data_IF_204444009103
#
_entry.id   IF_204444009103
#
_cell.length_a   1.000
_cell.length_b   1.000
_cell.length_c   1.000
_cell.angle_alpha   90.00
_cell.angle_beta   90.00
_cell.angle_gamma   90.00
#
_symmetry.space_group_name_H-M   'P 1'
#
loop_
_entity.id
_entity.type
_entity.pdbx_description
1 polymer ?
#
# COMPACT_ATOMS: atom_id res chain seq x y z
N UNK A 1 -3.21 -25.18 -13.48
CA UNK A 1 -2.38 -23.86 -13.96
C UNK A 1 -0.91 -24.10 -13.98
N UNK A 2 -0.02 -23.48 -15.10
CA UNK A 2 1.10 -23.59 -14.89
C UNK A 2 1.56 -22.15 -13.60
N UNK A 3 1.43 -22.50 -12.40
CA UNK A 3 1.66 -20.94 -11.54
C UNK A 3 3.34 -21.27 -11.77
N UNK A 4 4.37 -21.90 -11.90
CA UNK A 4 5.53 -22.05 -11.48
C UNK A 4 6.00 -21.20 -12.55
N UNK A 5 5.58 -20.64 -13.47
CA UNK A 5 6.26 -19.57 -14.38
C UNK A 5 6.33 -18.59 -13.47
N UNK A 6 6.14 -18.11 -12.89
CA UNK A 6 6.00 -16.57 -12.18
C UNK A 6 7.12 -16.74 -10.67
N UNK A 7 7.79 -17.93 -10.48
CA UNK A 7 9.17 -18.00 -9.50
C UNK A 7 10.33 -17.38 -9.86
N UNK A 8 10.09 -17.82 -11.93
CA UNK A 8 11.53 -17.29 -12.27
C UNK A 8 11.56 -16.16 -12.61
N UNK A 9 12.88 -15.12 -12.98
CA UNK A 9 12.53 -13.87 -13.76
C UNK A 9 12.06 -14.22 -15.16
N UNK A 10 11.42 -13.52 -15.69
CA UNK A 10 10.46 -13.14 -17.03
C UNK A 10 10.96 -13.57 -18.03
N UNK A 11 12.36 -12.85 -18.12
CA UNK A 11 13.41 -13.23 -19.26
C UNK A 11 13.98 -14.96 -19.50
N UNK A 12 13.77 -15.55 -18.55
CA UNK A 12 14.19 -16.48 -18.35
C UNK A 12 13.04 -17.88 -18.96
N UNK A 13 12.18 -17.43 -18.57
CA UNK A 13 10.63 -17.93 -18.61
C UNK A 13 10.34 -17.75 -20.23
N UNK A 14 10.25 -16.40 -20.65
CA UNK A 14 10.28 -16.07 -22.31
C UNK A 14 11.31 -17.26 -22.96
N UNK A 15 12.59 -17.23 -22.65
CA UNK A 15 13.68 -18.26 -23.26
C UNK A 15 12.98 -19.49 -23.41
N UNK A 16 12.68 -20.31 -22.39
CA UNK A 16 12.39 -21.32 -21.83
C UNK A 16 10.74 -21.60 -23.02
N UNK A 17 10.06 -20.81 -23.02
CA UNK A 17 8.94 -20.87 -23.97
C UNK A 17 9.51 -20.93 -25.08
N UNK A 18 10.42 -20.01 -25.62
CA UNK A 18 10.59 -19.99 -27.30
C UNK A 18 11.84 -21.08 -27.31
N UNK A 19 12.33 -21.78 -26.63
CA UNK A 19 13.15 -22.63 -26.82
C UNK A 19 12.64 -24.18 -26.53
N UNK A 20 11.41 -24.05 -26.05
CA UNK A 20 10.55 -25.34 -26.19
C UNK A 20 9.49 -25.43 -27.31
N UNK A 21 9.08 -24.20 -28.05
CA UNK A 21 8.30 -24.25 -29.12
C UNK A 21 9.38 -24.52 -30.19
N UNK A 22 10.77 -23.74 -30.21
CA UNK A 22 11.73 -24.13 -31.41
C UNK A 22 11.87 -25.87 -31.10
N UNK A 23 12.68 -26.07 -30.30
CA UNK A 23 13.23 -27.23 -30.10
C UNK A 23 11.99 -28.24 -30.51
N UNK A 24 10.97 -28.27 -29.76
CA UNK A 24 9.76 -28.85 -30.59
C UNK A 24 9.05 -28.66 -32.07
N UNK A 25 9.14 -28.16 -32.46
CA UNK A 25 9.17 -27.83 -34.38
C UNK A 25 10.15 -28.68 -34.57
N UNK A 26 11.73 -28.31 -34.18
CA UNK A 26 12.50 -28.66 -34.86
C UNK A 26 12.47 -30.16 -35.02
N UNK A 27 12.44 -31.01 -33.63
CA UNK A 27 11.90 -32.27 -33.59
C UNK A 27 11.23 -32.57 -34.59
N UNK A 28 9.84 -32.39 -34.63
CA UNK A 28 8.80 -32.97 -35.78
C UNK A 28 9.37 -32.79 -37.16
N UNK A 29 9.73 -31.45 -37.36
CA UNK A 29 10.71 -31.22 -38.74
C UNK A 29 11.84 -32.59 -38.96
N UNK A 30 12.75 -32.91 -37.71
CA UNK A 30 13.18 -34.24 -38.16
C UNK A 30 12.36 -35.62 -37.93
N UNK A 31 11.46 -35.74 -37.29
CA UNK A 31 10.84 -37.26 -37.51
C UNK A 31 9.96 -36.72 -38.74
N UNK A 32 9.15 -35.99 -39.25
CA UNK A 32 8.51 -36.17 -40.15
C UNK A 32 9.06 -36.40 -41.69
N UNK A 33 10.20 -35.66 -41.91
CA UNK A 33 11.36 -36.08 -42.49
C UNK A 33 11.54 -37.74 -42.55
N UNK A 34 12.07 -37.83 -41.71
CA UNK A 34 12.33 -39.89 -41.72
C UNK A 34 10.82 -40.56 -42.39
N UNK A 35 10.09 -40.08 -41.62
CA UNK A 35 8.81 -41.29 -41.09
C UNK A 35 7.85 -41.00 -42.49
N UNK A 36 7.44 -39.87 -43.11
CA UNK A 36 6.27 -39.50 -43.54
C UNK A 36 6.71 -38.94 -44.54
N UNK A 37 7.69 -38.42 -45.11
CA UNK A 37 8.48 -37.40 -46.51
C UNK A 37 7.83 -38.38 -47.83
N UNK A 38 8.02 -39.30 -47.72
CA UNK A 38 7.18 -40.39 -49.33
C UNK A 38 5.75 -40.70 -49.46
N UNK A 39 5.04 -40.09 -47.98
CA UNK A 39 4.07 -40.53 -47.72
C UNK A 39 3.06 -38.74 -48.57
N UNK A 40 3.09 -38.01 -48.27
CA UNK A 40 3.05 -36.70 -48.30
C UNK A 40 3.76 -35.51 -49.79
N UNK A 41 4.67 -36.17 -50.05
CA UNK A 41 4.97 -35.18 -51.18
C UNK A 41 5.75 -36.08 -52.32
N UNK A 42 4.34 -36.71 -52.74
CA UNK A 42 4.42 -37.01 -54.28
C UNK A 42 3.68 -35.81 -55.34
N UNK A 43 3.30 -34.86 -54.96
CA UNK A 43 2.57 -33.75 -55.97
C UNK A 43 3.04 -32.81 -54.87
N UNK A 44 3.79 -31.98 -56.10
CA UNK A 44 3.90 -30.50 -56.04
C UNK A 44 2.91 -29.71 -55.54
N UNK A 45 1.89 -30.03 -55.77
CA UNK A 45 0.28 -29.16 -55.51
C UNK A 45 0.13 -29.17 -53.91
N UNK A 46 0.47 -30.47 -53.24
CA UNK A 46 0.36 -30.49 -51.70
C UNK A 46 0.92 -30.02 -51.22
N UNK A 47 2.35 -29.33 -51.35
CA UNK A 47 3.18 -27.86 -50.51
C UNK A 47 2.09 -26.74 -50.82
N UNK A 48 2.21 -26.51 -51.97
CA UNK A 48 1.61 -25.23 -51.89
C UNK A 48 -0.20 -25.01 -51.37
N UNK A 49 -0.90 -26.29 -51.60
CA UNK A 49 -2.24 -26.73 -50.36
C UNK A 49 -1.69 -25.91 -48.87
N UNK A 50 -0.63 -26.42 -48.13
CA UNK A 50 0.20 -26.75 -47.12
C UNK A 50 0.21 -25.41 -46.81
N UNK A 51 0.82 -24.43 -47.62
CA UNK A 51 1.62 -23.22 -47.14
C UNK A 51 0.69 -21.93 -47.17
N UNK A 52 -0.50 -22.43 -48.69
CA UNK A 52 -1.94 -21.53 -48.14
C UNK A 52 -2.52 -21.87 -47.24
N UNK A 53 -2.89 -23.02 -46.50
CA UNK A 53 -3.51 -23.65 -45.21
C UNK A 53 -2.87 -22.85 -44.20
N UNK A 54 -1.21 -22.86 -43.65
CA UNK A 54 -0.08 -22.58 -42.95
C UNK A 54 -0.50 -20.62 -43.09
N UNK A 55 -0.65 -20.16 -44.03
CA UNK A 55 -0.48 -18.78 -44.22
C UNK A 55 -2.09 -18.39 -43.48
N UNK A 56 -2.97 -18.87 -44.19
CA UNK A 56 -4.40 -18.86 -43.36
C UNK A 56 -5.02 -18.97 -42.18
N UNK A 57 -4.20 -19.86 -41.47
CA UNK A 57 -4.32 -20.08 -40.20
C UNK A 57 -3.29 -19.47 -39.01
N UNK A 58 -2.54 -18.64 -39.43
CA UNK A 58 -1.64 -18.04 -38.77
C UNK A 58 -1.88 -16.61 -38.50
N UNK A 59 -3.10 -16.07 -39.67
CA UNK A 59 -3.37 -14.75 -40.09
C UNK A 59 -4.84 -15.27 -38.86
N UNK A 60 -5.11 -16.34 -39.17
CA UNK A 60 -6.39 -15.99 -37.64
C UNK A 60 -5.84 -16.30 -36.53
N UNK A 61 -4.85 -17.43 -36.15
CA UNK A 61 -4.61 -17.25 -34.94
C UNK A 61 -3.66 -16.75 -34.76
N UNK A 62 -2.92 -15.55 -35.26
CA UNK A 62 -2.12 -14.02 -34.81
C UNK A 62 -3.37 -13.51 -34.89
N UNK A 63 -4.44 -13.35 -34.71
CA UNK A 63 -5.57 -12.04 -34.87
C UNK A 63 -6.03 -12.44 -33.44
N UNK A 64 -6.62 -14.01 -33.13
CA UNK A 64 -6.91 -14.58 -31.52
C UNK A 64 -5.95 -14.39 -30.84
N UNK A 65 -4.67 -14.33 -31.04
CA UNK A 65 -3.66 -14.29 -30.12
C UNK A 65 -3.35 -12.84 -29.39
N UNK A 66 -3.51 -12.38 -30.89
CA UNK A 66 -3.47 -10.83 -30.33
C UNK A 66 -5.01 -9.87 -29.64
N UNK A 67 -5.75 -10.55 -29.86
CA UNK A 67 -6.90 -10.02 -29.09
C UNK A 67 -6.54 -10.79 -27.39
N UNK A 68 -6.73 -12.03 -27.67
CA UNK A 68 -6.27 -12.41 -26.20
C UNK A 68 -5.20 -11.59 -25.56
N UNK A 69 -3.83 -11.40 -26.31
CA UNK A 69 -2.54 -10.60 -25.44
C UNK A 69 -3.21 -9.25 -24.72
N UNK A 70 -4.35 -8.41 -25.77
CA UNK A 70 -4.84 -7.13 -25.08
C UNK A 70 -5.95 -7.29 -24.54
N UNK A 71 -6.40 -8.79 -24.50
CA UNK A 71 -7.77 -8.52 -23.44
C UNK A 71 -7.06 -8.82 -22.30
N UNK A 72 -5.98 -9.52 -22.26
CA UNK A 72 -4.97 -9.83 -20.70
C UNK A 72 -4.27 -8.26 -20.02
N UNK A 73 -3.83 -7.34 -21.28
CA UNK A 73 -3.23 -6.51 -21.10
C UNK A 73 -4.09 -5.56 -20.12
N UNK A 74 -5.28 -5.40 -20.93
CA UNK A 74 -6.95 -4.56 -20.66
C UNK A 74 -7.02 -4.83 -19.41
N UNK A 75 -7.11 -6.36 -18.69
CA UNK A 75 -7.83 -6.88 -16.99
C UNK A 75 -6.30 -6.12 -16.59
N UNK A 76 -5.21 -6.62 -16.64
CA UNK A 76 -4.01 -5.57 -16.13
C UNK A 76 -3.81 -4.16 -15.63
N UNK A 77 -4.22 -3.75 -16.71
CA UNK A 77 -4.42 -2.38 -16.80
C UNK A 77 -5.33 -2.08 -15.37
N UNK A 78 -6.60 -2.47 -16.08
CA UNK A 78 -8.22 -2.21 -15.41
C UNK A 78 -7.66 -2.73 -13.32
N UNK A 79 -7.10 -3.51 -13.34
CA UNK A 79 -6.49 -3.96 -12.05
C UNK A 79 -5.49 -3.09 -11.24
N UNK A 80 -4.41 -2.38 -12.02
CA UNK A 80 -3.74 -1.60 -11.65
C UNK A 80 -4.65 0.08 -11.25
N UNK A 81 -5.88 0.25 -12.31
CA UNK A 81 -6.89 1.46 -11.76
C UNK A 81 -7.43 1.27 -10.36
N UNK A 82 -7.65 0.13 -10.15
CA UNK A 82 -8.70 -0.23 -8.66
C UNK A 82 -7.45 -0.67 -8.22
N UNK A 83 -6.60 -0.67 -7.90
CA UNK A 83 -5.61 -0.30 -6.50
C UNK A 83 -5.04 1.31 -6.64
N UNK A 84 -4.87 1.74 -7.77
CA UNK A 84 -4.74 3.14 -7.50
C UNK A 84 -5.54 3.78 -6.74
N UNK A 85 -6.89 3.61 -7.26
CA UNK A 85 -8.46 4.10 -6.82
C UNK A 85 -8.44 3.71 -5.39
N UNK A 86 -8.40 2.31 -4.91
CA UNK A 86 -8.14 2.66 -3.53
C UNK A 86 -7.28 3.00 -2.37
N UNK A 87 -6.09 3.31 -3.18
CA UNK A 87 -5.05 4.18 -2.24
C UNK A 87 -5.12 5.47 -1.92
N UNK A 88 -5.85 6.24 -3.37
CA UNK A 88 -6.52 7.60 -3.35
C UNK A 88 -7.85 7.96 -2.30
N UNK A 89 -8.86 6.47 -2.60
CA UNK A 89 -9.87 6.32 -1.58
C UNK A 89 -9.47 6.23 0.18
N UNK A 90 -7.83 5.52 0.36
CA UNK A 90 -7.16 5.18 1.60
C UNK A 90 -6.66 6.57 2.17
N UNK A 91 -6.39 7.55 1.01
CA UNK A 91 -5.65 9.11 1.61
C UNK A 91 -7.05 9.97 2.11
N UNK A 92 -7.70 9.87 1.12
CA UNK A 92 -9.40 10.65 1.29
C UNK A 92 -9.68 10.40 3.03
N UNK A 93 -9.84 8.96 3.25
CA UNK A 93 -10.83 8.59 4.12
C UNK A 93 -9.88 9.18 5.43
N UNK A 94 -8.20 8.78 5.10
CA UNK A 94 -7.37 9.98 6.67
C UNK A 94 -7.68 10.97 6.45
N UNK A 95 -8.08 12.13 5.98
CA UNK A 95 -7.92 13.31 5.70
C UNK A 95 -9.11 13.85 6.47
N UNK A 96 -10.53 12.94 6.07
CA UNK A 96 -11.80 13.20 6.71
C UNK A 96 -12.29 12.40 8.26
N UNK A 97 -10.96 11.73 8.50
CA UNK A 97 -11.08 11.37 10.28
C UNK A 97 -10.36 12.20 11.04
N UNK A 98 -9.55 12.92 10.01
CA UNK A 98 -8.73 13.70 10.64
C UNK A 98 -8.87 14.82 10.83
N UNK A 99 -10.60 15.32 10.45
CA UNK A 99 -11.27 16.31 10.90
C UNK A 99 -12.35 16.19 12.02
N UNK A 100 -12.62 15.18 12.75
CA UNK A 100 -13.34 14.86 13.42
C UNK A 100 -12.65 14.99 14.74
N UNK A 101 -13.49 14.88 15.77
CA UNK A 101 -13.05 15.33 16.91
C UNK A 101 -11.95 14.62 17.88
N UNK A 102 -11.02 14.82 19.31
CA UNK A 102 -11.32 14.03 19.86
C UNK A 102 -11.90 13.21 21.18
N UNK A 103 -11.73 12.12 21.01
CA UNK A 103 -10.78 10.96 21.29
C UNK A 103 -10.88 10.18 19.84
N UNK A 104 -11.87 10.03 19.30
CA UNK A 104 -12.30 9.44 17.85
C UNK A 104 -11.47 9.38 16.72
N UNK A 105 -10.56 10.43 16.41
CA UNK A 105 -9.73 11.22 15.45
C UNK A 105 -8.63 10.04 15.65
N UNK A 106 -7.67 10.09 16.59
CA UNK A 106 -6.69 9.63 17.36
C UNK A 106 -6.78 7.64 16.80
N UNK A 107 -8.09 7.06 17.41
CA UNK A 107 -8.63 5.56 17.23
C UNK A 107 -8.36 4.98 15.90
N UNK A 108 -9.07 6.24 15.11
CA UNK A 108 -9.72 5.96 13.98
C UNK A 108 -8.86 5.91 12.60
N UNK A 109 -7.66 6.70 13.10
CA UNK A 109 -6.26 7.11 12.33
C UNK A 109 -5.59 5.77 12.40
N UNK A 110 -5.37 5.91 13.62
CA UNK A 110 -4.59 4.33 14.53
C UNK A 110 -5.00 3.09 13.57
N UNK A 111 -6.57 2.76 13.74
CA UNK A 111 -7.13 1.56 12.43
C UNK A 111 -6.65 1.88 11.65
N UNK A 112 -6.93 2.51 10.91
CA UNK A 112 -6.86 2.97 9.21
C UNK A 112 -5.26 2.39 8.68
N UNK A 113 -4.45 3.06 9.98
CA UNK A 113 -2.77 2.48 9.60
C UNK A 113 -2.50 1.40 9.45
N UNK A 114 -3.25 0.80 10.94
CA UNK A 114 -2.99 -0.91 10.67
C UNK A 114 -3.29 -1.42 9.74
N UNK A 115 -4.93 -1.62 9.64
CA UNK A 115 -5.74 -1.79 8.03
C UNK A 115 -4.34 -1.24 6.44
N UNK A 116 -3.74 -0.74 6.84
CA UNK A 116 -3.11 -0.41 5.29
C UNK A 116 -1.62 -0.87 5.35
N UNK A 117 -1.13 -0.90 6.48
CA UNK A 117 0.11 -1.65 7.13
C UNK A 117 -0.26 -3.00 7.01
N UNK A 118 -1.09 -3.82 7.41
CA UNK A 118 -1.31 -5.24 7.04
C UNK A 118 -1.25 -5.02 5.92
N UNK A 119 -2.25 -5.01 4.97
CA UNK A 119 -2.22 -4.87 3.24
C UNK A 119 -1.18 -4.69 2.31
N UNK A 120 0.06 -4.34 3.34
CA UNK A 120 1.13 -3.86 2.96
C UNK A 120 1.93 -5.15 2.67
N UNK A 121 1.80 -5.57 3.97
CA UNK A 121 3.16 -6.62 4.49
C UNK A 121 2.77 -7.45 4.41
N UNK A 122 1.37 -7.99 4.73
CA UNK A 122 1.05 -10.01 5.03
C UNK A 122 0.22 -9.72 3.74
N UNK A 123 -0.93 -8.81 3.13
CA UNK A 123 -1.84 -8.87 3.02
C UNK A 123 -1.51 -8.97 1.05
N UNK A 124 -0.45 -8.42 1.12
CA UNK A 124 0.11 -8.45 -0.54
C UNK A 124 0.83 -9.74 -0.92
N UNK A 125 1.49 -9.70 0.26
CA UNK A 125 2.21 -11.62 0.08
C UNK A 125 1.21 -12.50 -0.20
N UNK A 126 0.57 -12.83 0.36
CA UNK A 126 -1.18 -13.39 -0.07
C UNK A 126 -0.96 -13.34 -1.18
N UNK A 127 -1.69 -12.50 -1.98
CA UNK A 127 -2.66 -12.24 -2.92
C UNK A 127 -1.02 -12.57 -4.04
N UNK A 128 -0.31 -12.38 -3.81
CA UNK A 128 0.90 -12.93 -4.87
C UNK A 128 1.14 -14.44 -4.39
N UNK A 129 0.68 -15.19 -3.83
CA UNK A 129 0.19 -16.28 -4.09
C UNK A 129 -1.14 -17.03 -4.31
N UNK A 130 -1.81 -15.81 -4.70
CA UNK A 130 -3.27 -16.03 -5.12
C UNK A 130 -4.26 -16.53 -3.92
N UNK A 131 -3.63 -16.08 -2.93
CA UNK A 131 -4.49 -16.40 -1.55
C UNK A 131 -5.28 -14.96 -1.48
N UNK A 132 -6.42 -14.96 -1.14
CA UNK A 132 -7.24 -14.01 -0.97
C UNK A 132 -6.96 -13.81 1.28
N UNK A 133 -6.72 -12.43 1.48
CA UNK A 133 -6.05 -12.45 2.71
C UNK A 133 -7.32 -12.18 3.65
N UNK A 134 -7.86 -13.07 4.98
CA UNK A 134 -8.19 -12.99 5.59
C UNK A 134 -8.81 -11.32 6.53
N UNK A 135 -7.12 -11.16 7.24
CA UNK A 135 -7.01 -10.21 7.78
C UNK A 135 -7.07 -8.85 7.71
N UNK A 136 -7.97 -8.55 6.02
CA UNK A 136 -8.18 -7.29 5.95
C UNK A 136 -9.57 -7.23 6.15
N UNK A 137 -10.36 -7.74 6.15
CA UNK A 137 -11.44 -7.78 6.71
C UNK A 137 -12.31 -7.76 8.04
N UNK A 138 -11.02 -8.66 8.47
CA UNK A 138 -11.01 -8.31 10.37
C UNK A 138 -10.76 -7.17 10.55
N UNK A 139 -9.90 -6.18 9.89
CA UNK A 139 -9.47 -4.86 9.86
C UNK A 139 -10.17 -3.86 9.61
N UNK A 140 -11.09 -4.38 8.34
CA UNK A 140 -11.63 -3.16 8.40
C UNK A 140 -13.33 -3.41 8.46
N UNK A 141 -13.73 -4.65 9.27
CA UNK A 141 -14.17 -4.66 10.43
C UNK A 141 -14.61 -3.69 11.56
N UNK A 142 -13.79 -3.67 12.09
CA UNK A 142 -12.77 -3.20 13.59
C UNK A 142 -13.08 -1.75 13.17
N UNK A 143 -12.73 -1.11 11.76
CA UNK A 143 -12.84 0.41 11.69
C UNK A 143 -14.27 0.59 11.12
N UNK A 144 -15.32 -0.23 10.50
CA UNK A 144 -16.22 0.38 10.59
C UNK A 144 -16.95 0.26 11.89
N UNK A 145 -17.17 -0.46 12.66
CA UNK A 145 -17.35 -0.51 14.26
C UNK A 145 -17.14 1.08 14.85
N UNK A 146 -15.96 1.23 14.84
CA UNK A 146 -15.11 2.25 15.41
C UNK A 146 -16.11 3.47 14.74
N UNK A 147 -16.06 3.81 13.41
CA UNK A 147 -16.92 4.64 13.18
C UNK A 147 -18.42 4.50 13.71
N UNK A 148 -18.92 3.56 13.34
CA UNK A 148 -20.06 3.60 13.68
C UNK A 148 -20.63 4.02 15.02
N UNK A 149 -19.55 3.53 16.02
CA UNK A 149 -19.45 4.33 17.63
C UNK A 149 -19.80 5.44 17.80
N UNK A 150 -19.98 6.30 16.86
CA UNK A 150 -19.71 7.58 16.90
C UNK A 150 -20.51 8.50 16.98
N UNK A 151 -21.05 9.32 17.85
CA UNK A 151 -22.64 10.09 17.74
C UNK A 151 -22.37 11.48 17.72
N UNK A 152 -22.56 11.74 16.29
CA UNK A 152 -22.25 13.33 16.21
C UNK A 152 -23.06 14.21 16.42
N UNK A 153 -22.68 15.31 17.58
CA UNK A 153 -22.92 16.27 18.77
C UNK A 153 -23.62 17.11 17.63
N UNK A 154 -23.57 18.20 16.88
CA UNK A 154 -23.88 19.06 16.07
C UNK A 154 -23.77 19.12 14.41
N UNK A 155 -24.64 19.38 13.65
CA UNK A 155 -24.83 19.45 12.35
C UNK A 155 -23.25 19.31 11.41
N UNK A 156 -22.23 20.04 11.97
CA UNK A 156 -21.05 19.95 11.41
C UNK A 156 -19.94 18.56 11.75
N UNK A 157 -20.40 18.11 12.88
CA UNK A 157 -19.91 16.96 12.67
C UNK A 157 -20.79 15.42 12.12
N UNK A 158 -22.12 16.05 11.92
CA UNK A 158 -23.03 14.79 10.77
C UNK A 158 -22.67 15.07 9.97
N UNK A 159 -22.08 15.91 8.85
CA UNK A 159 -21.56 15.85 7.82
C UNK A 159 -20.33 15.56 7.38
N UNK A 160 -19.50 15.61 8.37
CA UNK A 160 -18.27 14.77 8.68
C UNK A 160 -17.77 13.37 8.83
N UNK A 161 -19.23 13.02 9.81
CA UNK A 161 -19.20 11.85 9.54
C UNK A 161 -20.15 11.16 8.83
N UNK A 162 -21.06 11.81 8.23
CA UNK A 162 -21.33 11.14 6.59
C UNK A 162 -20.39 11.02 5.61
N UNK A 163 -19.75 12.11 5.64
CA UNK A 163 -18.50 12.20 4.23
C UNK A 163 -17.61 10.84 4.96
N UNK A 164 -17.35 10.46 6.18
CA UNK A 164 -16.20 9.43 6.30
C UNK A 164 -16.87 8.20 6.22
N UNK A 165 -17.92 7.56 6.31
CA UNK A 165 -18.58 6.60 6.25
C UNK A 165 -19.11 7.00 4.97
N UNK A 166 -19.58 7.33 4.00
CA UNK A 166 -19.23 7.06 2.48
C UNK A 166 -18.32 6.69 1.58
N UNK A 167 -17.15 7.34 2.11
CA UNK A 167 -15.41 7.44 2.07
C UNK A 167 -15.17 6.19 2.55
N UNK A 168 -15.65 5.26 3.35
CA UNK A 168 -15.25 3.81 4.09
C UNK A 168 -15.55 3.09 2.90
N UNK A 169 -17.09 3.08 2.51
CA UNK A 169 -17.86 2.18 1.89
C UNK A 169 -17.18 2.05 0.30
N UNK A 170 -17.00 3.41 -0.15
CA UNK A 170 -16.25 3.10 -1.57
C UNK A 170 -14.76 2.81 -1.45
N UNK A 171 -14.31 2.70 -0.42
CA UNK A 171 -12.86 2.31 0.21
C UNK A 171 -13.23 0.55 0.24
N UNK A 172 -14.16 0.61 0.27
CA UNK A 172 -14.32 -0.96 0.82
C UNK A 172 -14.37 -2.00 -0.45
N UNK A 173 -15.41 -1.26 -1.21
CA UNK A 173 -15.67 -1.62 -2.44
C UNK A 173 -14.76 -1.90 -3.75
N UNK A 174 -13.62 -0.61 -3.29
CA UNK A 174 -12.46 -1.04 -4.17
C UNK A 174 -11.62 -2.26 -3.65
N UNK A 175 -11.50 -2.31 -2.57
CA UNK A 175 -10.75 -3.36 -1.77
C UNK A 175 -11.36 -4.73 -2.02
N UNK A 176 -12.57 -4.96 -2.79
CA UNK A 176 -12.99 -5.82 -2.79
C UNK A 176 -13.20 -6.54 -3.83
N UNK A 177 -12.89 -5.26 -5.27
CA UNK A 177 -13.04 -5.47 -6.74
C UNK A 177 -11.18 -5.59 -6.75
N UNK A 178 -10.38 -5.17 -6.25
CA UNK A 178 -9.18 -5.59 -5.61
C UNK A 178 -8.92 -7.34 -5.52
N UNK A 179 -9.47 -7.61 -4.41
CA UNK A 179 -9.38 -9.25 -4.26
C UNK A 179 -10.05 -9.82 -4.54
N UNK A 180 -11.02 -9.33 -5.55
CA UNK A 180 -11.67 -10.30 -6.26
C UNK A 180 -11.02 -10.73 -7.86
N UNK A 181 -10.02 -10.06 -8.40
CA UNK A 181 -8.75 -10.33 -8.99
C UNK A 181 -7.65 -11.05 -8.72
N UNK A 182 -7.61 -11.78 -7.68
CA UNK A 182 -6.63 -11.93 -7.14
C UNK A 182 -6.26 -13.71 -7.47
N UNK A 183 -7.66 -14.56 -7.86
CA UNK A 183 -7.75 -15.96 -8.58
C UNK A 183 -8.59 -15.32 -10.02
N UNK A 184 -8.18 -14.65 -10.65
CA UNK A 184 -9.97 -14.19 -11.93
C UNK A 184 -8.34 -13.70 -12.71
N UNK A 185 -8.18 -15.29 -14.00
CA UNK A 185 -7.56 -14.74 -15.41
C UNK A 185 -8.06 -15.41 -16.03
N UNK A 186 -7.62 -15.55 -17.44
CA UNK A 186 -8.16 -16.70 -18.52
C UNK A 186 -9.22 -18.02 -18.19
N UNK A 187 -10.41 -17.65 -18.65
CA UNK A 187 -10.77 -18.96 -18.59
C UNK A 187 -10.43 -20.25 -18.98
N UNK A 188 -10.13 -21.48 -18.12
CA UNK A 188 -9.22 -22.64 -18.71
C UNK A 188 -9.33 -23.19 -20.04
N UNK A 189 -11.23 -22.57 -20.97
CA UNK A 189 -11.15 -23.29 -22.28
C UNK A 189 -10.20 -22.10 -23.14
N UNK A 190 -10.11 -21.23 -22.70
CA UNK A 190 -9.03 -20.64 -23.51
C UNK A 190 -7.65 -20.67 -23.80
N UNK A 191 -7.31 -21.20 -23.10
CA UNK A 191 -5.75 -21.90 -22.79
C UNK A 191 -5.88 -22.89 -23.28
N UNK A 192 -7.23 -24.09 -23.68
CA UNK A 192 -7.16 -25.31 -24.75
C UNK A 192 -7.46 -24.59 -26.02
N UNK A 193 -8.15 -23.66 -26.27
CA UNK A 193 -8.17 -23.28 -27.88
C UNK A 193 -6.76 -22.13 -28.14
N UNK A 194 -6.45 -21.81 -27.43
CA UNK A 194 -4.28 -21.35 -27.64
C UNK A 194 -3.59 -22.84 -27.87
N UNK A 195 -3.54 -23.33 -27.04
CA UNK A 195 -3.13 -24.78 -26.83
C UNK A 195 -3.23 -25.25 -28.10
N UNK A 196 -4.31 -25.92 -28.31
CA UNK A 196 -5.04 -26.45 -29.74
C UNK A 196 -4.57 -25.96 -31.29
N UNK A 197 -4.80 -24.06 -30.93
CA UNK A 197 -4.40 -23.36 -32.83
C UNK A 197 -3.14 -23.30 -32.64
N UNK A 198 -2.08 -23.60 -31.60
CA UNK A 198 -0.52 -23.69 -31.98
C UNK A 198 -0.42 -24.93 -32.29
N UNK A 199 -0.46 -25.87 -31.29
CA UNK A 199 -0.28 -27.12 -32.08
C UNK A 199 -0.69 -27.27 -33.96
N UNK A 200 -1.67 -27.16 -33.98
CA UNK A 200 -2.35 -26.91 -35.66
C UNK A 200 -1.02 -26.60 -36.43
N UNK A 201 -0.76 -24.78 -36.27
CA UNK A 201 0.12 -24.40 -36.69
C UNK A 201 1.71 -24.76 -37.01
N UNK A 202 1.87 -25.71 -35.92
CA UNK A 202 3.13 -26.72 -35.35
C UNK A 202 3.20 -27.58 -36.32
N UNK A 203 1.79 -28.43 -36.34
CA UNK A 203 1.70 -29.57 -37.29
C UNK A 203 1.79 -28.89 -38.95
N UNK A 204 1.33 -27.81 -39.08
CA UNK A 204 1.35 -27.28 -40.56
C UNK A 204 2.83 -26.94 -40.76
N UNK A 205 3.61 -26.76 -39.89
CA UNK A 205 4.99 -26.43 -40.44
C UNK A 205 5.45 -27.78 -40.48
N UNK A 206 5.22 -28.47 -39.75
CA UNK A 206 6.01 -30.35 -40.07
C UNK A 206 5.79 -30.60 -41.55
N UNK A 207 4.50 -30.01 -41.86
CA UNK A 207 4.23 -30.52 -43.15
C UNK A 207 4.80 -29.79 -44.47
N UNK A 208 5.51 -28.93 -44.18
CA UNK A 208 5.96 -28.30 -45.47
C UNK A 208 7.27 -28.64 -45.90
N UNK A 209 7.50 -29.14 -47.15
CA UNK A 209 8.49 -29.52 -47.84
C UNK A 209 9.80 -28.36 -48.50
N UNK A 210 10.62 -28.10 -48.33
CA UNK A 210 11.65 -27.40 -48.13
C UNK A 210 13.21 -27.95 -47.92
N UNK A 211 13.95 -27.46 -48.31
CA UNK A 211 15.45 -27.40 -47.73
C UNK A 211 15.67 -27.47 -46.12
N UNK A 212 16.56 -28.31 -45.68
CA UNK A 212 16.68 -28.60 -44.19
C UNK A 212 16.77 -27.08 -43.45
N UNK A 213 17.57 -26.27 -43.89
CA UNK A 213 18.17 -25.30 -43.03
C UNK A 213 17.19 -24.09 -43.57
N UNK A 214 16.76 -24.33 -44.58
CA UNK A 214 15.38 -22.62 -44.64
C UNK A 214 14.20 -23.52 -43.22
N UNK A 215 14.08 -25.09 -43.42
CA UNK A 215 12.78 -25.50 -42.76
C UNK A 215 13.25 -24.77 -41.29
N UNK A 216 14.23 -25.43 -40.99
CA UNK A 216 14.62 -25.03 -39.45
C UNK A 216 14.42 -23.49 -38.96
N UNK A 217 15.39 -22.67 -40.19
CA UNK A 217 15.54 -21.22 -39.71
C UNK A 217 13.63 -20.43 -39.56
N UNK A 218 13.09 -20.80 -40.84
CA UNK A 218 11.99 -20.23 -41.16
C UNK A 218 10.60 -21.00 -39.95
N UNK A 219 10.60 -22.48 -39.06
CA UNK A 219 10.18 -23.05 -38.48
C UNK A 219 10.33 -22.19 -36.65
N UNK A 220 11.88 -22.16 -36.82
CA UNK A 220 12.23 -21.80 -35.54
C UNK A 220 11.52 -19.96 -35.46
N UNK A 221 11.65 -19.29 -36.85
CA UNK A 221 10.75 -17.95 -36.04
C UNK A 221 9.82 -17.96 -35.71
N UNK A 222 8.60 -18.75 -36.80
CA UNK A 222 7.36 -18.69 -36.43
C UNK A 222 7.29 -19.25 -35.09
N UNK A 223 7.67 -20.52 -35.00
CA UNK A 223 7.53 -20.92 -33.41
C UNK A 223 7.73 -20.60 -32.40
N UNK A 224 8.96 -19.56 -32.67
CA UNK A 224 9.19 -18.22 -31.59
C UNK A 224 7.78 -17.37 -31.17
N UNK A 225 7.56 -16.86 -32.15
CA UNK A 225 7.12 -15.50 -32.65
C UNK A 225 5.49 -16.34 -31.66
N UNK A 226 4.92 -17.50 -31.77
CA UNK A 226 4.07 -18.06 -30.86
C UNK A 226 4.40 -17.89 -29.97
N UNK A 227 5.55 -18.99 -29.23
CA UNK A 227 6.08 -18.72 -27.62
C UNK A 227 6.16 -17.64 -27.31
N UNK A 228 6.29 -16.78 -28.03
CA UNK A 228 6.65 -15.63 -27.35
C UNK A 228 5.52 -14.83 -27.01
N UNK A 229 4.06 -15.00 -27.85
CA UNK A 229 3.03 -14.13 -27.61
C UNK A 229 1.95 -14.96 -26.80
N UNK A 230 2.67 -15.82 -26.75
CA UNK A 230 1.42 -17.04 -26.15
C UNK A 230 2.32 -16.85 -24.54
N UNK A 231 3.45 -16.73 -23.96
CA UNK A 231 4.54 -16.37 -23.24
C UNK A 231 4.02 -14.77 -22.47
N UNK A 232 3.36 -13.78 -23.29
CA UNK A 232 3.20 -12.82 -22.92
C UNK A 232 1.98 -12.87 -22.39
N UNK A 233 0.89 -13.63 -22.73
CA UNK A 233 -0.62 -13.91 -22.38
C UNK A 233 -0.48 -14.56 -20.92
N UNK A 234 0.55 -15.29 -20.72
CA UNK A 234 0.96 -16.10 -19.65
C UNK A 234 1.32 -15.43 -18.08
N UNK A 235 2.20 -14.45 -18.88
CA UNK A 235 3.01 -13.63 -17.54
C UNK A 235 1.50 -12.30 -17.62
N UNK A 236 0.80 -11.74 -18.33
CA UNK A 236 0.12 -10.68 -18.03
C UNK A 236 -1.41 -11.35 -17.10
N UNK A 237 -1.64 -12.65 -17.70
CA UNK A 237 -2.80 -13.61 -16.97
C UNK A 237 -3.69 -13.41 -15.79
N UNK A 238 -2.18 -13.31 -14.88
CA UNK A 238 -2.88 -12.99 -13.46
C UNK A 238 -1.69 -11.97 -12.57
N UNK A 239 -2.57 -10.73 -12.77
CA UNK A 239 -1.79 -9.30 -12.48
C UNK A 239 -1.02 -9.43 -11.28
N UNK A 240 -1.32 -10.15 -10.21
CA UNK A 240 -0.67 -9.77 -8.81
C UNK A 240 0.53 -10.67 -8.67
N UNK A 241 0.63 -11.92 -9.75
CA UNK A 241 1.88 -12.88 -9.80
C UNK A 241 2.93 -12.31 -10.48
N UNK A 242 4.23 -12.90 -10.73
CA UNK A 242 5.39 -12.65 -11.34
C UNK A 242 6.36 -11.51 -11.92
N UNK A 243 7.12 -11.11 -12.08
CA UNK A 243 8.00 -10.02 -12.55
C UNK A 243 7.12 -8.49 -12.85
N UNK A 244 6.22 -8.76 -13.57
CA UNK A 244 5.56 -7.80 -14.31
C UNK A 244 4.15 -7.49 -13.77
N UNK A 245 3.81 -7.48 -12.34
CA UNK A 245 2.82 -7.76 -11.62
C UNK A 245 2.49 -6.10 -10.64
N UNK A 246 1.19 -6.05 -10.01
CA UNK A 246 0.65 -5.12 -9.60
C UNK A 246 1.21 -5.24 -7.93
N UNK A 247 2.28 -4.40 -7.91
CA UNK A 247 2.67 -4.33 -6.54
C UNK A 247 1.95 -3.25 -4.94
N UNK A 248 2.16 -3.45 -4.10
CA UNK A 248 0.88 -1.94 -3.42
C UNK A 248 1.74 -1.01 -3.18
N UNK A 249 2.33 -0.34 -4.19
CA UNK A 249 3.26 0.78 -4.55
C UNK A 249 2.44 1.74 -4.05
N UNK A 250 1.03 2.17 -4.61
CA UNK A 250 0.32 3.11 -4.50
C UNK A 250 -0.20 3.50 -3.12
N UNK A 251 -0.80 2.01 -2.23
CA UNK A 251 -0.92 1.80 -1.12
C UNK A 251 -0.26 2.67 -0.25
N UNK A 252 1.17 2.09 -0.47
CA UNK A 252 2.20 2.22 0.33
C UNK A 252 2.85 3.69 -0.14
N UNK A 253 3.01 4.25 -1.29
CA UNK A 253 3.12 5.66 -0.67
C UNK A 253 2.10 6.28 -0.52
N UNK A 254 0.62 6.32 0.01
CA UNK A 254 -0.43 6.69 0.52
C UNK A 254 0.24 6.37 2.27
N UNK A 255 0.13 5.17 2.17
CA UNK A 255 0.98 4.89 4.25
C UNK A 255 1.71 6.14 4.18
N UNK A 256 3.15 6.32 3.45
CA UNK A 256 4.08 7.10 3.96
C UNK A 256 3.90 8.32 4.14
N UNK A 257 3.22 9.12 2.87
CA UNK A 257 3.12 10.88 2.68
C UNK A 257 2.00 11.15 3.46
N UNK A 258 0.85 9.98 3.98
CA UNK A 258 -0.54 10.66 4.44
C UNK A 258 -0.84 9.69 5.87
N UNK A 259 -0.24 8.95 6.00
CA UNK A 259 -0.73 8.60 7.32
C UNK A 259 0.52 8.40 8.30
N UNK A 260 1.66 7.57 7.80
CA UNK A 260 2.69 8.02 8.63
C UNK A 260 3.00 9.03 9.11
N UNK A 261 2.96 8.95 10.71
CA UNK A 261 3.49 10.36 11.51
C UNK A 261 4.47 10.75 10.73
N UNK A 262 4.81 11.97 10.72
CA UNK A 262 6.30 12.44 10.17
C UNK A 262 6.85 11.94 11.54
N UNK A 263 8.20 11.67 10.84
CA UNK A 263 9.02 11.64 12.06
C UNK A 263 9.16 12.01 13.33
N UNK A 264 8.99 11.96 14.49
CA UNK A 264 8.77 12.14 15.83
C UNK A 264 9.88 13.23 15.83
N UNK A 265 8.79 14.51 16.52
CA UNK A 265 9.47 15.53 16.32
C UNK A 265 10.90 15.72 17.01
N UNK A 266 11.75 16.68 15.88
CA UNK A 266 13.20 16.84 16.13
C UNK A 266 13.23 17.66 17.61
N UNK A 267 14.29 17.50 18.64
CA UNK A 267 14.70 18.25 19.55
C UNK A 267 14.51 19.52 19.19
N UNK A 268 14.74 20.05 17.99
CA UNK A 268 15.23 21.66 17.57
C UNK A 268 13.34 21.81 17.47
N UNK A 269 12.64 21.31 16.72
CA UNK A 269 11.46 21.29 16.58
C UNK A 269 10.85 21.87 17.90
N UNK A 270 11.03 21.04 19.29
CA UNK A 270 10.29 20.71 20.44
C UNK A 270 10.78 22.46 20.85
N UNK A 271 12.27 22.66 20.70
CA UNK A 271 12.59 23.87 21.07
C UNK A 271 12.30 25.28 20.62
N UNK A 272 12.17 25.25 19.44
CA UNK A 272 11.18 25.87 18.67
C UNK A 272 10.18 26.73 19.30
N UNK A 273 8.97 25.32 19.47
CA UNK A 273 7.73 25.52 20.05
C UNK A 273 7.93 25.70 21.05
N UNK A 274 8.55 25.41 21.96
CA UNK A 274 8.87 26.44 23.66
C UNK A 274 9.26 27.43 23.48
N UNK A 275 10.24 28.06 22.50
CA UNK A 275 10.46 29.57 22.18
C UNK A 275 9.24 30.37 22.25
N UNK A 276 8.32 29.83 21.04
CA UNK A 276 7.49 30.15 20.49
C UNK A 276 6.22 30.41 21.87
N UNK A 277 5.90 29.59 22.23
CA UNK A 277 5.35 29.44 23.88
C UNK A 277 5.35 30.24 24.82
N UNK A 278 6.65 30.45 25.16
CA UNK A 278 7.52 31.56 26.01
C UNK A 278 6.69 32.64 25.52
N UNK A 279 6.86 32.82 24.20
CA UNK A 279 7.11 34.36 23.97
C UNK A 279 5.45 34.46 23.77
N UNK A 280 4.67 33.69 23.27
CA UNK A 280 3.00 33.88 23.48
C UNK A 280 2.40 33.95 25.02
N UNK A 281 3.07 33.81 26.39
CA UNK A 281 2.76 34.03 27.47
C UNK A 281 3.11 34.63 28.45
N UNK A 282 3.98 35.61 27.55
CA UNK A 282 4.81 36.50 27.97
C UNK A 282 4.08 37.85 27.17
N UNK A 283 3.42 37.58 26.04
CA UNK A 283 2.70 38.64 25.75
C UNK A 283 0.95 38.65 25.82
N UNK A 284 0.68 37.74 26.06
CA UNK A 284 -0.46 37.44 26.78
C UNK A 284 -0.38 35.88 27.52
N UNK A 285 -0.24 36.15 28.58
CA UNK A 285 -1.09 34.67 29.39
C UNK A 285 -2.45 34.21 29.55
N UNK A 286 -3.19 34.86 29.17
CA UNK A 286 -4.61 33.96 29.07
C UNK A 286 -4.87 33.90 27.76
N UNK A 287 -4.80 34.44 26.98
CA UNK A 287 -4.95 34.22 25.16
C UNK A 287 -4.01 33.08 25.23
N UNK A 288 -2.58 33.34 25.21
CA UNK A 288 -1.50 31.77 25.54
C UNK A 288 -2.28 30.83 25.92
N UNK A 289 -2.79 30.50 27.40
CA UNK A 289 -3.40 29.17 27.78
C UNK A 289 -4.41 28.96 26.97
N UNK A 290 -5.68 29.77 26.40
CA UNK A 290 -6.73 29.55 25.78
C UNK A 290 -6.30 28.82 24.37
N UNK A 291 -4.94 29.56 23.78
CA UNK A 291 -4.46 28.63 22.52
C UNK A 291 -3.94 27.36 22.80
N UNK A 292 -3.51 27.14 23.69
CA UNK A 292 -2.75 26.09 24.11
C UNK A 292 -3.58 25.05 24.32
N UNK A 293 -4.75 25.26 25.17
CA UNK A 293 -5.44 23.89 25.37
C UNK A 293 -6.27 23.79 24.27
N UNK A 294 -6.65 24.80 23.27
CA UNK A 294 -7.54 24.33 21.86
C UNK A 294 -6.87 24.13 20.73
N UNK A 295 -5.66 23.93 20.80
CA UNK A 295 -4.31 23.77 20.01
C UNK A 295 -4.71 24.89 19.04
N UNK A 296 -4.90 25.69 18.75
CA UNK A 296 -4.85 26.99 17.70
C UNK A 296 -3.62 27.57 18.00
N UNK A 297 -3.43 28.12 17.11
CA UNK A 297 -2.31 29.03 16.69
C UNK A 297 -0.99 28.46 16.56
N UNK A 298 -0.97 27.13 15.96
CA UNK A 298 0.08 26.99 15.61
C UNK A 298 0.81 25.39 16.60
N UNK A 299 0.41 25.68 17.57
CA UNK A 299 0.63 25.18 19.59
C UNK A 299 0.38 23.66 19.47
N UNK A 300 -0.71 23.11 18.63
CA UNK A 300 -0.85 21.45 18.46
C UNK A 300 0.05 21.45 17.09
N UNK A 301 0.85 20.56 16.74
CA UNK A 301 1.46 20.19 15.64
C UNK A 301 2.09 18.50 15.87
N UNK A 302 0.98 17.09 15.13
CA UNK A 302 1.24 16.05 15.40
C UNK A 302 1.84 16.33 17.15
N UNK A 303 2.55 15.66 17.42
CA UNK A 303 3.84 15.13 18.42
C UNK A 303 3.86 16.29 18.73
N UNK A 304 4.01 18.16 19.09
CA UNK A 304 4.38 18.86 19.72
C UNK A 304 3.56 19.38 19.87
N UNK A 305 3.27 20.06 21.45
CA UNK A 305 2.50 20.62 22.08
C UNK A 305 2.98 21.21 23.78
N UNK A 306 2.82 22.61 23.62
CA UNK A 306 2.96 22.63 24.95
C UNK A 306 1.73 22.29 26.26
N UNK A 307 2.42 22.11 27.11
CA UNK A 307 1.93 22.08 28.07
C UNK A 307 2.46 22.90 29.41
N UNK A 308 1.46 23.96 30.70
CA UNK A 308 2.28 24.80 31.09
C UNK A 308 1.68 23.81 32.81
N UNK A 309 2.37 24.85 34.02
CA UNK A 309 1.69 24.75 35.35
C UNK A 309 2.24 26.02 36.23
N UNK A 310 0.99 26.30 37.15
CA UNK A 310 1.81 27.05 37.73
C UNK A 310 3.29 27.05 39.03
N UNK A 311 3.78 27.87 38.87
CA UNK A 311 5.22 27.63 39.50
C UNK A 311 4.53 27.74 41.18
N UNK A 312 4.08 28.08 41.45
CA UNK A 312 4.00 27.97 42.90
C UNK A 312 3.37 27.52 43.67
N UNK A 313 2.65 26.91 43.13
CA UNK A 313 1.35 25.10 43.64
C UNK A 313 1.61 24.20 42.60
N UNK A 314 2.10 24.37 41.72
CA UNK A 314 2.53 23.39 40.56
C UNK A 314 1.13 22.83 39.85
N UNK A 315 0.12 23.30 39.99
CA UNK A 315 -0.67 22.90 39.27
C UNK A 315 -0.88 22.87 37.89
N UNK A 316 -1.11 22.02 36.81
CA UNK A 316 -1.40 22.20 35.69
C UNK A 316 -2.60 23.18 35.30
N UNK A 317 -1.99 23.52 33.97
CA UNK A 317 -3.29 24.82 33.66
C UNK A 317 -3.34 24.73 32.06
N UNK A 318 -2.34 24.16 31.47
CA UNK A 318 -2.88 23.61 30.27
C UNK A 318 -1.72 22.23 29.61
N UNK A 319 -2.69 21.20 29.02
CA UNK A 319 -2.51 20.27 28.46
C UNK A 319 -3.66 19.54 27.54
N UNK A 320 -3.35 20.30 25.91
CA UNK A 320 -4.52 19.70 25.16
C UNK A 320 -4.55 18.20 24.62
N UNK A 321 -3.63 17.53 24.73
CA UNK A 321 -3.87 15.74 24.60
C UNK A 321 -4.03 15.24 26.36
N UNK A 322 -3.89 15.48 27.11
CA UNK A 322 -4.00 14.94 28.57
C UNK A 322 -4.64 16.39 29.42
N UNK A 323 -6.40 16.47 28.95
CA UNK A 323 -7.31 17.46 29.72
C UNK A 323 -7.24 17.29 30.96
N UNK A 324 -7.20 15.85 31.25
CA UNK A 324 -7.55 15.34 32.68
C UNK A 324 -6.14 15.43 33.53
N UNK A 325 -5.49 15.95 33.41
CA UNK A 325 -4.33 16.34 34.03
C UNK A 325 -4.36 17.84 34.53
N UNK A 326 -5.34 18.61 33.77
CA UNK A 326 -5.67 19.91 34.41
C UNK A 326 -6.28 20.22 35.88
N UNK A 327 -5.78 21.43 36.35
CA UNK A 327 -5.77 21.25 37.90
C UNK A 327 -5.39 20.48 39.02
N UNK A 328 -4.34 19.08 38.21
CA UNK A 328 -3.84 18.13 39.28
C UNK A 328 -2.37 18.70 39.36
N UNK A 329 -1.55 18.09 40.59
CA UNK A 329 -0.32 18.89 41.14
C UNK A 329 0.54 18.09 39.94
N UNK A 330 1.52 18.70 39.11
CA UNK A 330 2.66 18.14 38.60
C UNK A 330 3.86 17.32 39.32
N UNK A 331 3.79 17.78 40.53
CA UNK A 331 4.76 17.09 41.53
C UNK A 331 4.37 15.21 41.73
N UNK A 332 2.58 15.60 41.21
CA UNK A 332 1.96 13.52 42.35
C UNK A 332 2.04 12.94 40.64
N UNK A 333 2.62 13.41 39.61
CA UNK A 333 2.79 12.94 38.31
C UNK A 333 4.00 11.77 38.53
N UNK A 334 3.49 10.65 37.92
CA UNK A 334 4.56 9.46 37.81
C UNK A 334 4.30 8.67 36.38
N UNK A 335 5.55 8.11 35.90
CA UNK A 335 5.40 7.80 33.90
C UNK A 335 4.80 5.91 34.95
N UNK A 336 4.81 5.49 34.00
CA UNK A 336 4.39 3.89 33.69
C UNK A 336 5.42 3.08 34.31
N UNK A 337 6.70 3.49 34.33
CA UNK A 337 8.08 3.11 35.19
C UNK A 337 8.18 3.32 37.02
N UNK A 338 7.08 4.22 37.35
CA UNK A 338 7.05 4.81 38.33
C UNK A 338 7.74 5.91 38.50
N UNK A 339 8.74 6.04 37.76
CA UNK A 339 9.52 7.53 37.62
C UNK A 339 8.55 8.58 38.15
N UNK A 340 9.12 9.76 39.30
CA UNK A 340 8.33 11.03 39.29
C UNK A 340 8.85 12.13 38.39
N UNK A 341 8.49 11.74 37.48
CA UNK A 341 8.79 12.56 36.30
C UNK A 341 8.45 14.31 36.36
N UNK A 342 7.19 14.29 37.04
CA UNK A 342 6.60 15.37 37.65
C UNK A 342 7.41 16.20 38.72
N UNK A 343 7.72 15.81 39.28
CA UNK A 343 8.57 16.39 40.45
C UNK A 343 9.79 17.32 40.13
N UNK A 344 10.38 16.18 38.90
CA UNK A 344 11.95 16.87 38.37
C UNK A 344 11.66 17.82 37.40
N UNK A 345 10.26 18.13 36.63
CA UNK A 345 9.84 18.88 36.24
C UNK A 345 9.04 20.31 37.34
N UNK A 346 9.05 20.25 38.33
CA UNK A 346 8.61 20.95 38.84
C UNK A 346 10.20 21.74 40.04
N UNK A 347 10.87 20.60 39.84
CA UNK A 347 12.28 21.17 40.06
C UNK A 347 13.22 22.39 39.64
N UNK A 348 11.90 21.10 38.17
CA UNK A 348 13.37 22.41 36.85
C UNK A 348 12.75 24.18 36.82
N UNK A 349 11.23 23.78 37.38
CA UNK A 349 10.45 25.29 36.73
C UNK A 349 11.45 25.88 38.21
N UNK A 350 11.27 25.54 39.73
CA UNK A 350 12.23 26.19 40.55
C UNK A 350 13.25 27.25 40.20
N UNK A 351 14.14 26.78 38.97
CA UNK A 351 15.17 27.55 38.34
C UNK A 351 15.14 28.87 37.86
N UNK A 352 15.98 29.44 37.33
CA UNK A 352 16.16 30.83 37.16
C UNK A 352 15.14 31.22 35.79
N UNK A 353 14.64 32.36 35.67
CA UNK A 353 13.50 32.48 34.62
C UNK A 353 14.74 32.23 33.17
N UNK A 354 13.62 31.68 32.48
CA UNK A 354 14.29 31.28 31.06
C UNK A 354 15.96 30.30 31.05
N UNK A 355 15.92 29.56 31.97
CA UNK A 355 16.72 28.69 31.80
C UNK A 355 15.90 27.65 31.62
N UNK A 356 16.37 26.93 30.76
CA UNK A 356 15.45 25.20 30.22
C UNK A 356 16.54 24.31 30.44
N UNK A 357 15.46 23.16 30.89
CA UNK A 357 15.97 22.47 31.58
C UNK A 357 15.48 20.59 30.88
N UNK A 358 16.24 19.99 30.19
CA UNK A 358 15.45 19.01 29.98
C UNK A 358 14.66 17.58 31.10
N UNK A 359 13.88 17.03 30.54
CA UNK A 359 13.17 15.73 31.76
C UNK A 359 13.11 14.78 30.74
N UNK A 360 13.48 13.89 31.04
CA UNK A 360 12.92 12.59 30.24
C UNK A 360 12.33 11.34 31.05
N UNK A 361 10.97 11.24 30.11
CA UNK A 361 9.84 10.23 31.12
C UNK A 361 9.60 9.49 29.91
N UNK A 362 8.63 7.61 30.41
CA UNK A 362 8.01 7.43 29.83
C UNK A 362 6.25 8.31 29.42
N UNK A 363 5.62 8.02 28.36
CA UNK A 363 4.55 8.91 28.19
C UNK A 363 3.68 8.69 27.09
N UNK A 364 2.19 8.14 27.10
CA UNK A 364 1.77 8.19 25.73
C UNK A 364 1.65 9.19 24.59
N UNK A 365 1.60 8.70 23.43
CA UNK A 365 1.62 9.00 22.40
C UNK A 365 0.16 10.20 22.07
N UNK A 366 -0.06 11.39 21.75
CA UNK A 366 -1.25 11.95 21.44
C UNK A 366 -2.11 11.33 20.95
N UNK A 367 -3.17 10.32 21.00
CA UNK A 367 -4.20 10.18 20.56
C UNK A 367 -4.47 8.38 20.57
N UNK A 368 -3.48 8.08 21.96
CA UNK A 368 -3.59 6.66 22.42
C UNK A 368 -2.87 6.80 23.88
N UNK A 369 -4.09 6.54 25.11
CA UNK A 369 -2.99 5.74 26.38
C UNK A 369 -2.70 4.77 26.47
N UNK A 370 -2.52 3.87 25.49
CA UNK A 370 -1.61 2.85 25.36
C UNK A 370 -0.43 2.53 25.02
N UNK A 371 -0.27 3.43 23.88
CA UNK A 371 1.25 3.52 22.96
C UNK A 371 2.30 4.96 24.16
N UNK A 372 2.68 3.77 25.07
CA UNK A 372 3.79 4.87 25.61
C UNK A 372 4.78 4.30 25.01
N UNK A 373 5.66 5.89 24.95
CA UNK A 373 7.18 6.24 24.23
C UNK A 373 7.69 6.43 25.48
N UNK A 374 9.62 6.41 24.97
CA UNK A 374 10.11 7.90 25.85
C UNK A 374 10.09 8.79 25.24
N UNK A 375 9.90 9.78 26.11
CA UNK A 375 9.60 11.35 25.51
C UNK A 375 10.98 12.32 26.12
N UNK A 376 11.14 13.41 25.69
CA UNK A 376 12.41 14.19 26.84
C UNK A 376 11.77 15.40 26.48
N UNK A 377 11.24 16.43 27.67
CA UNK A 377 10.63 17.54 27.90
C UNK A 377 11.71 18.51 28.09
N UNK A 378 11.67 19.62 27.43
CA UNK A 378 12.10 20.92 27.37
C UNK A 378 11.36 21.95 28.16
N UNK A 379 11.44 22.26 29.53
CA UNK A 379 10.88 23.14 30.55
C UNK A 379 11.95 24.27 31.03
N UNK A 380 10.88 25.27 31.31
CA UNK A 380 11.29 26.68 31.53
C UNK A 380 10.72 27.28 32.60
N UNK A 381 11.03 28.23 33.35
CA UNK A 381 10.12 29.18 33.74
C UNK A 381 9.44 30.61 32.93
N UNK A 382 8.16 31.14 32.80
CA UNK A 382 7.53 32.45 32.74
C UNK A 382 7.19 32.85 33.43
N UNK A 383 7.66 33.88 34.16
CA UNK A 383 6.81 34.52 35.19
C UNK A 383 6.42 33.60 36.69
N UNK A 384 5.20 33.36 36.35
CA UNK A 384 4.54 32.67 37.26
C UNK A 384 3.87 30.95 36.65
N UNK A 385 4.09 31.27 35.42
CA UNK A 385 4.26 29.83 35.15
C UNK A 385 5.60 28.90 34.61
N UNK A 386 5.54 27.94 34.38
CA UNK A 386 6.33 26.98 33.74
C UNK A 386 5.57 25.91 33.10
N UNK A 387 6.63 26.00 31.17
CA UNK A 387 5.74 25.81 30.62
C UNK A 387 6.57 24.76 30.11
N UNK A 388 6.78 23.96 29.02
CA UNK A 388 7.01 22.57 28.62
C UNK A 388 6.43 22.10 27.47
N UNK A 389 7.62 21.65 26.61
CA UNK A 389 7.54 21.18 25.42
C UNK A 389 8.44 20.13 25.26
N UNK A 390 7.99 18.26 24.67
CA UNK A 390 8.75 18.04 24.44
C UNK A 390 8.35 16.75 23.16
N UNK A 391 9.60 16.17 22.96
CA UNK A 391 9.41 15.09 21.75
C UNK A 391 9.60 13.78 22.09
N UNK A 392 9.40 12.80 20.91
CA UNK A 392 9.52 11.20 21.70
C UNK A 392 10.46 10.84 20.87
N UNK A 393 10.76 10.06 21.38
CA UNK A 393 12.64 9.22 20.75
C UNK A 393 12.16 7.77 20.54
#
# INVERSE_FOLDING_TARGET
MMYWIYDYPSWVIGLLFCGTFVAFTWMGIFLTRVTVHSWFHQEKRANEMVGLALSSYFVLFGLLLGLVAVATYQNYATVGDIVDNEASSLAALYREISSLPQPSRGQLQQRLREYTRYTIEEGWAQQRKGIVPKGEAVRSGLLIRSLLDFEPSNEREEIIYGDALRQSVHRNELSQARLSNVSTGLPTVLWWVVAVGAAINIVLIWMQDMEVHVHMILGAALASILGLVIFLIAELDNPFRGEVSIGPDAIARVYEDVMKPRQTATPEQAMAMLTRAVAAVQADKTKALAMFNSGEGGFLDEDLYPYCFNVGDGRMVADVNQPKLIGQKAMDLKDATGKPFGLELYKAAQKSEGEITDVSYMFPKPGSEQQLAPKVAFVTRVGELACAVGYYQ
#
